data_IF_553935200842
#
_entry.id   IF_553935200842
#
_cell.length_a   1.000
_cell.length_b   1.000
_cell.length_c   1.000
_cell.angle_alpha   90.00
_cell.angle_beta   90.00
_cell.angle_gamma   90.00
#
_symmetry.space_group_name_H-M   'P 1'
#
loop_
_entity.id
_entity.type
_entity.pdbx_description
1 polymer ?
#
# COMPACT_ATOMS: atom_id res chain seq x y z
N UNK A 1 7.68 0.35 5.50
CA UNK A 1 6.94 1.71 5.78
C UNK A 1 6.74 1.23 7.11
N UNK A 2 6.40 2.00 8.04
CA UNK A 2 5.25 1.87 9.12
C UNK A 2 3.85 2.00 8.70
N UNK A 3 3.40 0.73 9.42
CA UNK A 3 1.86 0.80 8.80
C UNK A 3 1.07 2.21 9.42
N UNK A 4 1.16 2.80 10.53
CA UNK A 4 0.53 4.21 10.49
C UNK A 4 0.59 5.41 9.48
N UNK A 5 1.60 5.06 8.67
CA UNK A 5 2.42 5.92 7.45
C UNK A 5 1.50 5.00 6.22
N UNK A 6 1.59 3.84 6.48
CA UNK A 6 0.68 3.25 4.97
C UNK A 6 -0.96 4.05 5.39
N UNK A 7 -1.43 3.54 6.39
CA UNK A 7 -2.66 3.96 6.94
C UNK A 7 -3.11 5.90 6.29
N UNK A 8 -1.82 6.51 6.84
CA UNK A 8 -2.20 8.26 6.46
C UNK A 8 -2.26 8.31 4.71
N UNK A 9 -1.59 7.48 4.14
CA UNK A 9 -1.47 7.16 2.57
C UNK A 9 -2.91 6.84 2.02
N UNK A 10 -3.06 5.45 2.45
CA UNK A 10 -4.49 5.00 2.63
C UNK A 10 -6.15 5.78 2.24
N UNK A 11 -5.71 6.56 3.45
CA UNK A 11 -6.76 7.74 3.82
C UNK A 11 -6.72 9.44 3.19
N UNK A 12 -5.34 9.84 2.81
CA UNK A 12 -4.80 11.07 2.28
C UNK A 12 -5.87 11.44 0.97
N UNK A 13 -6.07 10.18 0.36
CA UNK A 13 -6.65 10.83 -1.52
C UNK A 13 -5.58 11.37 -2.35
N UNK A 14 -4.58 11.31 -1.53
CA UNK A 14 -2.91 11.76 -2.84
C UNK A 14 -2.48 10.32 -2.98
N UNK A 15 -2.01 10.71 -4.52
CA UNK A 15 -0.77 9.78 -4.76
C UNK A 15 0.29 9.86 -4.25
N UNK A 16 0.87 9.25 -3.40
CA UNK A 16 1.85 8.69 -3.33
C UNK A 16 2.80 7.47 -3.52
N UNK A 17 3.87 7.80 -3.81
CA UNK A 17 4.34 6.80 -4.68
C UNK A 17 5.18 6.08 -3.84
N UNK A 18 4.30 4.76 -3.78
CA UNK A 18 4.77 3.13 -2.91
C UNK A 18 4.94 2.64 -4.14
N UNK A 19 6.01 1.72 -3.67
CA UNK A 19 6.51 0.39 -4.14
C UNK A 19 6.63 -0.95 -3.23
N UNK A 20 6.13 -2.19 -3.89
CA UNK A 20 6.45 -3.48 -3.67
C UNK A 20 7.19 -4.18 -4.63
N UNK A 21 8.24 -4.77 -3.73
CA UNK A 21 9.07 -5.26 -5.11
C UNK A 21 9.52 -4.92 -5.94
N UNK A 22 9.80 -3.47 -6.09
CA UNK A 22 10.22 -2.49 -7.13
C UNK A 22 9.26 -2.31 -7.89
N UNK A 23 7.69 -2.69 -8.03
CA UNK A 23 6.97 -2.54 -8.63
C UNK A 23 6.16 -1.40 -7.78
N UNK A 24 5.83 0.25 -8.86
CA UNK A 24 4.61 1.20 -8.00
C UNK A 24 3.45 0.61 -8.19
N UNK A 25 2.92 0.54 -6.74
CA UNK A 25 1.44 0.08 -6.52
C UNK A 25 1.26 1.32 -5.69
N UNK A 26 -0.38 1.25 -5.52
CA UNK A 26 -1.63 1.93 -4.48
C UNK A 26 -1.88 1.33 -3.71
N UNK A 27 -2.25 1.72 -2.41
CA UNK A 27 -2.68 1.44 -1.34
C UNK A 27 -4.28 1.66 -0.75
N UNK A 28 -4.39 0.68 -0.92
CA UNK A 28 -6.52 0.65 -1.03
C UNK A 28 -6.50 0.75 0.30
N UNK A 29 -6.30 -0.69 1.32
CA UNK A 29 -6.67 -0.41 2.53
C UNK A 29 -5.74 -0.91 3.50
N UNK A 30 -5.22 -0.58 4.60
CA UNK A 30 -4.69 -1.22 6.01
C UNK A 30 -4.93 -1.52 7.01
N UNK A 31 -4.84 -3.38 7.48
CA UNK A 31 -5.24 -3.36 8.67
C UNK A 31 -4.38 -3.50 9.37
N UNK A 32 -4.72 -2.76 10.64
CA UNK A 32 -3.49 -2.73 11.78
C UNK A 32 -3.43 -3.75 12.45
N UNK A 33 -4.29 -4.40 12.71
CA UNK A 33 -4.02 -5.48 13.65
C UNK A 33 -2.94 -6.93 13.09
N UNK A 34 -3.32 -7.17 11.80
CA UNK A 34 -2.51 -7.93 10.82
C UNK A 34 -1.24 -7.49 10.35
N UNK A 35 -0.84 -6.17 10.35
CA UNK A 35 -0.02 -5.37 9.67
C UNK A 35 0.44 -5.04 8.26
N UNK A 36 -1.20 -6.01 7.90
CA UNK A 36 -0.98 -6.06 6.04
C UNK A 36 -1.87 -4.84 5.60
N UNK A 37 -1.42 -4.83 4.12
CA UNK A 37 -1.99 -3.59 3.61
C UNK A 37 -2.15 -4.12 2.15
N UNK A 38 -3.52 -3.88 1.89
CA UNK A 38 -4.19 -4.37 0.50
C UNK A 38 -3.74 -3.49 -0.96
N UNK A 39 -3.02 -3.70 -1.47
CA UNK A 39 -2.69 -3.01 -2.42
C UNK A 39 -2.94 -3.78 -4.17
N UNK A 40 -2.50 -2.26 -4.96
CA UNK A 40 -2.81 -3.32 -6.29
C UNK A 40 -2.03 -2.30 -7.26
N UNK A 41 -2.16 -2.49 -8.77
CA UNK A 41 -1.30 -1.85 -9.52
C UNK A 41 -2.16 -0.77 -10.13
N UNK A 42 -1.40 0.36 -10.35
CA UNK A 42 -2.54 1.47 -11.15
C UNK A 42 -3.26 0.87 -12.28
N UNK A 43 -2.41 0.29 -13.33
CA UNK A 43 -3.02 -0.31 -14.76
C UNK A 43 -4.13 -1.64 -14.36
N UNK A 44 -4.30 -2.15 -13.10
CA UNK A 44 -4.47 -3.32 -13.18
C UNK A 44 -5.59 -3.53 -11.22
N UNK A 45 -6.96 -2.33 -11.70
CA UNK A 45 -6.96 -2.38 -10.15
C UNK A 45 -7.94 -3.42 -9.89
N UNK A 46 -8.28 -4.25 -10.61
CA UNK A 46 -9.04 -5.81 -9.87
C UNK A 46 -8.06 -6.57 -9.59
N UNK A 47 -6.68 -6.61 -9.42
CA UNK A 47 -5.57 -7.03 -9.02
C UNK A 47 -5.14 -6.68 -7.71
N UNK A 48 -5.99 -7.02 -6.66
CA UNK A 48 -5.87 -6.77 -5.29
C UNK A 48 -4.87 -7.47 -4.66
N UNK A 49 -3.88 -7.53 -3.73
CA UNK A 49 -3.11 -8.07 -3.25
C UNK A 49 -3.35 -7.68 -2.17
N UNK A 50 -3.26 -8.91 -0.80
CA UNK A 50 -2.62 -8.32 0.76
C UNK A 50 -1.22 -9.31 0.89
N UNK A 51 -0.41 -7.73 1.05
CA UNK A 51 0.98 -7.73 1.22
C UNK A 51 1.40 -7.14 2.91
N UNK A 52 2.33 -7.39 3.82
CA UNK A 52 2.94 -6.99 4.80
C UNK A 52 3.67 -5.71 4.63
N UNK A 53 2.91 -4.53 5.33
CA UNK A 53 2.88 -3.22 5.27
C UNK A 53 4.64 -2.97 5.57
N UNK A 54 5.46 -3.74 6.04
CA UNK A 54 6.68 -3.88 5.94
C UNK A 54 7.97 -3.87 4.76
N UNK A 55 6.62 -4.27 3.81
CA UNK A 55 7.55 -4.55 2.51
C UNK A 55 7.26 -3.87 1.68
N UNK A 56 6.22 -2.68 2.15
CA UNK A 56 6.05 -1.60 1.25
C UNK A 56 7.10 -0.07 1.23
N UNK A 57 7.61 0.21 0.21
CA UNK A 57 8.51 1.39 0.92
C UNK A 57 7.70 2.50 -0.06
N UNK A 58 8.02 3.44 0.41
CA UNK A 58 7.95 4.96 0.11
C UNK A 58 8.83 5.78 -0.54
N UNK A 59 8.81 6.45 -1.63
CA UNK A 59 10.27 7.15 -2.30
C UNK A 59 9.83 8.09 -2.21
#
# INVERSE_FOLDING_TARGET
>A
MEVIRAKQIAKSGKIVPVTYEGQQVMIQHVDEEREMARIYKKNRPEEEIEVPVRLLQEQ
#
